data_IF_433553562077
#
_entry.id   IF_433553562077
#
_cell.length_a   1.000
_cell.length_b   1.000
_cell.length_c   1.000
_cell.angle_alpha   90.00
_cell.angle_beta   90.00
_cell.angle_gamma   90.00
#
_symmetry.space_group_name_H-M   'P 1'
#
loop_
_entity.id
_entity.type
_entity.pdbx_description
1 polymer ?
#
# COMPACT_ATOMS: atom_id res chain seq x y z
N UNK A 1 18.86 -50.03 -71.21
CA UNK A 1 18.94 -48.52 -70.15
C UNK A 1 18.69 -48.79 -68.55
N UNK A 2 19.49 -49.81 -68.12
CA UNK A 2 21.02 -49.46 -67.04
C UNK A 2 20.18 -49.28 -65.47
N UNK A 3 19.84 -50.45 -65.23
CA UNK A 3 20.55 -51.52 -64.09
C UNK A 3 21.59 -51.47 -63.28
N UNK A 4 22.16 -51.23 -62.42
CA UNK A 4 22.68 -52.13 -61.61
C UNK A 4 24.12 -52.24 -61.99
N UNK A 5 24.86 -51.52 -60.81
CA UNK A 5 26.12 -51.99 -59.95
C UNK A 5 27.17 -51.12 -59.29
N UNK A 6 26.93 -51.23 -57.89
CA UNK A 6 28.29 -50.57 -57.56
C UNK A 6 29.20 -51.74 -57.23
N UNK A 7 30.45 -51.53 -57.39
CA UNK A 7 31.50 -52.42 -57.14
C UNK A 7 31.92 -51.77 -55.12
N UNK A 8 32.28 -52.53 -54.21
CA UNK A 8 33.39 -53.38 -53.76
C UNK A 8 34.85 -52.70 -53.61
N UNK A 9 35.34 -53.10 -52.58
CA UNK A 9 36.45 -52.86 -51.55
C UNK A 9 36.80 -51.72 -51.49
N UNK A 10 37.31 -51.73 -50.26
CA UNK A 10 38.38 -52.47 -48.94
C UNK A 10 39.57 -51.60 -49.49
N UNK A 11 39.67 -51.12 -48.16
CA UNK A 11 41.53 -51.23 -47.56
C UNK A 11 41.60 -50.20 -46.92
N UNK A 12 42.79 -50.63 -45.45
CA UNK A 12 43.09 -49.95 -44.48
C UNK A 12 44.15 -48.71 -45.01
N UNK A 13 44.72 -47.70 -44.32
CA UNK A 13 46.01 -47.88 -43.67
C UNK A 13 46.09 -46.59 -43.03
N UNK A 14 46.52 -46.08 -41.43
CA UNK A 14 46.73 -45.75 -40.50
C UNK A 14 47.16 -44.12 -41.00
N UNK A 15 46.79 -43.14 -40.11
CA UNK A 15 47.75 -42.31 -39.15
C UNK A 15 46.79 -41.71 -38.05
N UNK A 16 47.42 -41.73 -36.86
CA UNK A 16 47.15 -41.01 -35.57
C UNK A 16 47.02 -39.73 -35.85
N UNK A 17 45.93 -38.74 -35.58
CA UNK A 17 46.17 -38.54 -34.02
C UNK A 17 45.16 -36.84 -34.16
N UNK A 18 44.36 -37.12 -33.00
CA UNK A 18 43.52 -36.06 -32.49
C UNK A 18 43.33 -35.06 -33.16
N UNK A 19 41.77 -34.96 -33.23
CA UNK A 19 40.90 -34.01 -32.38
C UNK A 19 39.15 -34.26 -32.53
N UNK A 20 38.98 -35.41 -31.56
CA UNK A 20 37.68 -35.38 -31.17
C UNK A 20 36.91 -33.83 -31.25
N UNK A 21 36.01 -33.88 -32.31
CA UNK A 21 34.46 -32.46 -32.08
C UNK A 21 33.65 -33.34 -32.76
N UNK A 22 33.47 -34.30 -31.36
CA UNK A 22 31.68 -34.67 -32.18
C UNK A 22 30.93 -34.09 -31.47
N UNK A 23 30.13 -33.20 -32.15
CA UNK A 23 29.28 -33.11 -32.31
C UNK A 23 28.11 -34.27 -32.06
N UNK A 24 27.69 -34.18 -30.84
CA UNK A 24 26.98 -34.89 -30.24
C UNK A 24 25.47 -34.06 -30.04
N UNK A 25 24.60 -33.60 -30.57
CA UNK A 25 23.35 -33.25 -30.15
C UNK A 25 22.38 -33.62 -28.91
N UNK A 26 22.85 -33.03 -27.71
CA UNK A 26 22.23 -33.17 -26.41
C UNK A 26 21.52 -31.96 -26.42
N UNK A 27 20.31 -31.81 -26.66
CA UNK A 27 19.08 -31.03 -26.31
C UNK A 27 18.99 -30.89 -24.68
N UNK A 28 19.46 -30.57 -24.12
CA UNK A 28 19.66 -30.06 -22.71
C UNK A 28 18.71 -29.01 -22.94
N UNK A 29 17.36 -29.65 -22.50
CA UNK A 29 16.05 -29.07 -22.16
C UNK A 29 16.84 -28.46 -20.62
N UNK A 30 17.03 -26.80 -20.22
CA UNK A 30 17.21 -26.33 -19.07
C UNK A 30 15.55 -26.10 -19.33
N UNK A 31 14.90 -27.08 -18.54
CA UNK A 31 14.08 -26.72 -17.45
C UNK A 31 14.94 -26.09 -16.65
N UNK A 32 14.96 -24.81 -16.16
CA UNK A 32 15.06 -24.40 -14.89
C UNK A 32 14.00 -24.97 -14.36
N UNK A 33 14.14 -26.33 -13.34
CA UNK A 33 13.31 -26.47 -12.23
C UNK A 33 13.53 -25.39 -11.04
N UNK A 34 13.22 -24.13 -11.25
CA UNK A 34 12.86 -23.32 -10.24
C UNK A 34 11.93 -23.88 -9.42
N UNK A 35 12.61 -25.07 -8.09
CA UNK A 35 11.93 -25.13 -7.34
C UNK A 35 11.21 -24.53 -6.40
N UNK A 36 10.05 -24.55 -6.85
CA UNK A 36 9.13 -23.74 -6.11
C UNK A 36 9.25 -24.14 -4.35
N UNK A 37 10.19 -23.59 -3.55
CA UNK A 37 9.77 -23.68 -2.35
C UNK A 37 9.33 -22.96 -1.55
N UNK A 38 7.44 -22.87 -2.26
CA UNK A 38 6.02 -22.45 -1.24
C UNK A 38 5.44 -23.80 -1.45
N UNK A 39 6.05 -25.09 -0.33
CA UNK A 39 5.88 -26.09 0.13
C UNK A 39 5.16 -25.47 1.86
N UNK A 40 4.28 -24.60 1.91
CA UNK A 40 3.52 -24.50 2.85
C UNK A 40 3.40 -25.68 3.11
N UNK A 41 4.13 -26.47 3.91
CA UNK A 41 3.58 -28.10 4.50
C UNK A 41 2.76 -27.65 6.04
N UNK A 42 1.42 -28.27 6.22
CA UNK A 42 0.74 -28.75 7.31
C UNK A 42 0.26 -27.44 8.06
N UNK A 43 -0.84 -27.46 7.55
CA UNK A 43 -1.82 -26.25 8.61
C UNK A 43 -2.48 -26.72 9.12
N UNK A 44 -2.70 -27.74 9.91
CA UNK A 44 -3.47 -28.55 10.76
C UNK A 44 -3.81 -27.62 12.41
N UNK A 45 -3.38 -26.65 12.35
CA UNK A 45 -4.11 -25.41 13.37
C UNK A 45 -4.55 -24.05 12.71
N UNK A 46 -5.49 -23.56 12.64
CA UNK A 46 -6.11 -22.91 12.39
C UNK A 46 -5.69 -21.16 13.02
N UNK A 47 -5.12 -21.72 14.62
CA UNK A 47 -4.87 -20.63 15.56
C UNK A 47 -3.68 -20.15 15.72
N UNK A 48 -2.93 -21.24 15.14
CA UNK A 48 -1.57 -21.18 15.08
C UNK A 48 -0.85 -20.91 14.07
N UNK A 49 -1.81 -20.20 13.03
CA UNK A 49 -1.23 -19.76 11.94
C UNK A 49 -1.36 -18.65 11.80
N UNK A 50 -2.65 -17.68 12.67
CA UNK A 50 -2.93 -16.55 12.50
C UNK A 50 -2.24 -15.61 13.93
N UNK A 51 -1.55 -14.95 13.30
CA UNK A 51 -0.48 -14.06 14.18
C UNK A 51 -1.62 -13.25 15.39
N UNK A 52 -1.63 -13.74 16.76
CA UNK A 52 -2.21 -12.94 17.91
C UNK A 52 -1.38 -12.61 18.95
N UNK A 53 -2.00 -11.92 19.63
CA UNK A 53 -1.74 -11.63 21.16
C UNK A 53 -2.46 -12.10 21.88
N UNK A 54 -1.98 -12.24 22.97
CA UNK A 54 -2.50 -13.20 24.33
C UNK A 54 -3.43 -12.09 25.14
N UNK A 55 -4.83 -12.50 25.14
CA UNK A 55 -5.72 -11.56 25.82
C UNK A 55 -5.42 -11.26 27.56
N UNK A 56 -4.37 -11.89 27.88
CA UNK A 56 -3.44 -11.66 29.10
C UNK A 56 -2.47 -10.69 29.08
N UNK A 57 -1.88 -10.22 27.40
CA UNK A 57 -0.87 -9.62 27.60
C UNK A 57 -1.26 -8.21 28.16
N UNK A 58 -0.34 -7.65 28.50
CA UNK A 58 -0.56 -6.13 29.59
C UNK A 58 -0.56 -5.08 28.31
N UNK A 59 -1.00 -4.35 28.48
CA UNK A 59 -0.62 -2.76 27.52
C UNK A 59 -0.68 -1.50 28.59
N UNK A 60 0.03 -0.57 27.99
CA UNK A 60 -0.12 0.98 28.84
C UNK A 60 -1.34 2.05 27.99
N UNK A 61 -2.52 1.69 28.68
CA UNK A 61 -3.93 2.52 28.57
C UNK A 61 -3.64 3.75 28.92
N UNK A 62 -3.86 4.95 28.12
CA UNK A 62 -3.47 6.65 29.03
C UNK A 62 -4.86 6.62 29.48
N UNK A 63 -5.88 6.24 30.20
CA UNK A 63 -6.69 7.03 31.12
C UNK A 63 -6.24 5.85 31.98
N UNK A 64 -6.47 4.32 32.14
CA UNK A 64 -6.23 3.30 32.64
C UNK A 64 -5.33 3.11 33.43
N UNK A 65 -4.02 3.20 32.81
CA UNK A 65 -2.51 2.50 33.09
C UNK A 65 -2.47 1.45 32.31
N UNK A 66 -1.98 0.35 33.27
CA UNK A 66 -1.43 -0.90 32.67
C UNK A 66 -2.91 -1.87 33.04
N UNK A 67 -3.25 -2.39 31.56
CA UNK A 67 -4.61 -3.33 31.30
C UNK A 67 -4.09 -4.70 30.97
N UNK A 68 -5.26 -5.48 30.59
CA UNK A 68 -5.02 -6.59 29.46
C UNK A 68 -5.69 -6.17 28.16
N UNK A 69 -4.71 -6.77 27.18
CA UNK A 69 -5.70 -6.48 26.51
C UNK A 69 -6.80 -6.87 25.71
N UNK A 70 -7.64 -8.04 26.34
CA UNK A 70 -8.83 -8.36 26.85
C UNK A 70 -10.03 -7.51 27.58
N UNK A 71 -9.07 -6.62 28.24
CA UNK A 71 -9.98 -5.53 28.72
C UNK A 71 -9.82 -3.97 27.96
N UNK A 72 -9.42 -4.37 26.45
CA UNK A 72 -9.15 -2.82 25.78
C UNK A 72 -10.58 -3.29 24.71
N UNK A 73 -10.78 -1.73 23.98
CA UNK A 73 -11.95 -1.59 23.58
C UNK A 73 -11.87 -0.46 22.14
N UNK A 74 -12.45 -0.46 21.04
CA UNK A 74 -12.49 0.18 19.75
C UNK A 74 -12.17 1.48 20.40
N UNK A 75 -11.36 2.74 20.08
CA UNK A 75 -11.10 4.17 20.60
C UNK A 75 -10.76 4.36 21.75
N UNK A 76 -9.73 3.35 22.43
CA UNK A 76 -9.24 3.11 23.62
C UNK A 76 -7.80 3.64 22.92
N UNK A 77 -6.23 4.45 23.93
CA UNK A 77 -5.38 4.78 23.59
C UNK A 77 -4.53 4.06 24.53
N UNK A 78 -3.83 3.43 23.35
CA UNK A 78 -2.34 2.33 23.85
C UNK A 78 -1.47 3.21 23.59
N UNK A 79 0.26 2.63 24.23
CA UNK A 79 1.58 3.24 23.43
C UNK A 79 1.79 2.76 22.23
N UNK A 80 2.21 2.71 21.54
CA UNK A 80 2.74 3.03 19.73
C UNK A 80 3.58 3.81 19.32
N UNK A 81 3.92 3.27 18.37
CA UNK A 81 5.23 4.09 17.41
C UNK A 81 4.67 4.08 15.98
N UNK A 82 5.23 5.39 15.41
CA UNK A 82 4.86 5.84 13.89
C UNK A 82 6.57 6.22 13.22
N UNK A 83 6.29 6.24 11.88
CA UNK A 83 6.61 6.52 10.89
C UNK A 83 8.33 5.75 10.96
N UNK A 84 8.74 7.13 9.94
CA UNK A 84 10.21 6.11 9.94
C UNK A 84 11.24 6.24 11.05
N UNK A 85 11.40 7.28 11.63
CA UNK A 85 11.76 7.31 13.10
C UNK A 85 11.32 7.14 14.36
N UNK A 86 10.14 6.19 14.06
CA UNK A 86 9.31 5.17 15.07
C UNK A 86 9.44 6.26 16.33
N UNK A 87 8.31 7.46 16.08
CA UNK A 87 8.03 8.70 17.25
C UNK A 87 6.93 7.67 17.95
N UNK A 88 7.32 7.42 19.42
CA UNK A 88 7.12 6.80 20.23
C UNK A 88 5.76 7.87 20.36
N UNK A 89 4.54 7.54 20.20
CA UNK A 89 2.81 8.06 20.85
C UNK A 89 1.90 7.37 21.80
N UNK A 90 0.76 8.03 21.91
CA UNK A 90 -0.53 7.38 21.90
C UNK A 90 -1.53 7.12 20.88
N UNK A 91 -1.56 5.82 20.59
CA UNK A 91 -3.06 5.57 19.68
C UNK A 91 -3.90 4.40 20.13
N UNK A 92 -4.74 4.98 18.77
CA UNK A 92 -6.06 4.89 19.12
C UNK A 92 -6.21 3.32 18.29
N UNK A 93 -6.94 2.14 19.41
CA UNK A 93 -7.16 1.15 18.72
C UNK A 93 -8.14 1.22 17.80
N UNK A 94 -7.82 0.90 16.71
CA UNK A 94 -8.95 0.81 15.60
C UNK A 94 -10.06 -0.91 15.25
N UNK A 95 -8.84 -1.45 16.07
CA UNK A 95 -9.59 -3.14 16.49
C UNK A 95 -8.68 -4.05 17.46
N UNK A 96 -9.47 -4.43 18.26
CA UNK A 96 -9.59 -5.18 19.33
C UNK A 96 -10.25 -6.05 19.65
N UNK A 97 -10.42 -7.76 19.29
CA UNK A 97 -11.38 -9.06 19.30
C UNK A 97 -10.53 -10.17 19.37
N UNK A 98 -11.37 -11.18 20.00
CA UNK A 98 -10.66 -12.70 19.85
C UNK A 98 -10.47 -12.92 18.55
N UNK A 99 -9.07 -14.14 18.19
CA UNK A 99 -9.01 -14.19 17.18
C UNK A 99 -10.15 -15.80 16.37
N UNK A 100 -10.39 -16.22 18.23
CA UNK A 100 -11.08 -17.60 18.55
C UNK A 100 -11.69 -17.86 20.16
N UNK A 101 -12.20 -18.56 20.14
CA UNK A 101 -12.84 -18.66 21.32
C UNK A 101 -11.83 -19.86 22.19
N UNK A 102 -11.72 -20.88 21.41
CA UNK A 102 -10.02 -21.50 22.03
C UNK A 102 -8.93 -21.33 22.38
N UNK A 103 -8.31 -21.81 23.51
CA UNK A 103 -6.88 -21.04 23.63
C UNK A 103 -5.76 -21.57 23.15
N UNK A 104 -4.65 -21.13 22.64
CA UNK A 104 -3.86 -21.29 21.78
C UNK A 104 -2.13 -20.64 22.35
N UNK A 105 -1.35 -21.26 22.20
CA UNK A 105 -0.07 -21.08 23.05
C UNK A 105 0.52 -20.34 22.41
N UNK A 106 0.86 -18.99 23.50
CA UNK A 106 1.96 -17.57 23.34
C UNK A 106 2.88 -17.82 24.28
N UNK A 107 3.70 -16.88 23.88
CA UNK A 107 4.97 -17.11 24.39
C UNK A 107 5.87 -15.63 24.20
N UNK A 108 5.51 -15.32 25.63
CA UNK A 108 5.60 -13.83 26.35
C UNK A 108 4.34 -12.72 25.46
N UNK A 109 3.30 -13.77 25.59
CA UNK A 109 2.48 -12.84 25.39
C UNK A 109 2.13 -13.08 23.73
N UNK A 110 2.74 -13.46 23.10
CA UNK A 110 2.85 -13.12 21.20
C UNK A 110 2.50 -14.99 20.95
N UNK A 111 1.75 -15.20 19.93
CA UNK A 111 1.85 -16.38 19.02
C UNK A 111 3.25 -16.48 18.55
N UNK A 112 3.92 -18.02 17.99
CA UNK A 112 5.11 -17.89 17.17
C UNK A 112 5.22 -17.19 16.26
N UNK A 113 4.31 -16.91 15.47
CA UNK A 113 4.19 -16.52 14.43
C UNK A 113 3.60 -14.90 13.82
N UNK A 114 3.29 -14.53 15.16
CA UNK A 114 3.17 -13.11 15.76
C UNK A 114 4.69 -11.94 15.17
N UNK A 115 4.40 -11.28 14.76
CA UNK A 115 5.65 -10.10 14.33
C UNK A 115 5.98 -8.71 14.70
N UNK A 116 7.52 -9.18 15.67
CA UNK A 116 7.49 -7.81 16.28
C UNK A 116 8.82 -7.12 15.66
N UNK A 117 9.07 -6.08 16.04
CA UNK A 117 10.13 -4.98 15.73
C UNK A 117 11.02 -4.99 16.41
N UNK A 118 12.39 -5.35 15.93
CA UNK A 118 13.59 -5.10 17.00
C UNK A 118 14.63 -4.34 15.71
N UNK A 119 15.46 -3.32 15.99
CA UNK A 119 16.49 -2.73 15.54
C UNK A 119 16.10 -1.98 14.35
N UNK A 120 16.27 -2.59 12.91
CA UNK A 120 15.08 -2.07 11.45
C UNK A 120 14.85 -3.14 10.90
N UNK A 121 14.55 -4.13 11.55
CA UNK A 121 13.70 -5.44 11.54
C UNK A 121 12.09 -5.67 12.14
N UNK A 122 11.15 -5.97 11.01
CA UNK A 122 9.83 -6.66 11.36
C UNK A 122 9.92 -8.61 11.13
N UNK A 123 10.35 -8.92 12.14
CA UNK A 123 10.16 -10.47 11.76
C UNK A 123 9.00 -10.81 12.87
N UNK A 124 9.18 -12.31 12.73
CA UNK A 124 8.30 -13.53 13.61
C UNK A 124 9.39 -13.39 14.62
N UNK A 125 7.86 -13.59 15.64
CA UNK A 125 8.70 -13.95 17.38
C UNK A 125 9.38 -15.09 17.79
N UNK A 126 8.49 -16.15 17.36
CA UNK A 126 9.56 -17.42 17.54
C UNK A 126 8.98 -18.12 18.84
N UNK A 127 9.51 -19.50 19.49
CA UNK A 127 8.72 -20.07 20.48
C UNK A 127 9.65 -19.72 21.32
N UNK A 128 10.34 -18.16 21.94
CA UNK A 128 10.67 -18.34 22.91
C UNK A 128 10.60 -17.31 24.06
N UNK A 129 10.86 -17.88 25.12
CA UNK A 129 10.45 -17.46 26.87
C UNK A 129 9.53 -18.28 27.21
N UNK A 130 8.53 -17.89 28.04
CA UNK A 130 7.70 -18.83 28.45
C UNK A 130 5.99 -18.76 27.91
N UNK A 131 6.11 -19.83 27.95
CA UNK A 131 4.95 -20.47 26.90
C UNK A 131 3.63 -20.22 28.23
N UNK A 132 2.84 -19.73 27.83
CA UNK A 132 1.06 -19.91 28.40
C UNK A 132 -0.17 -19.98 27.28
N UNK A 133 -1.00 -20.87 27.58
CA UNK A 133 -2.23 -20.62 26.76
C UNK A 133 -3.79 -19.68 27.16
N UNK A 134 -3.82 -19.02 26.28
CA UNK A 134 -4.54 -17.74 26.01
C UNK A 134 -5.93 -17.78 25.36
N UNK A 135 -6.64 -17.09 25.34
CA UNK A 135 -7.26 -16.42 24.39
C UNK A 135 -6.72 -15.46 22.97
N UNK A 136 -6.61 -15.57 22.11
CA UNK A 136 -5.57 -14.77 21.59
C UNK A 136 -6.27 -13.75 20.94
N UNK A 137 -5.49 -12.85 20.92
CA UNK A 137 -6.61 -11.27 20.22
C UNK A 137 -6.01 -11.09 19.19
N UNK A 138 -6.25 -9.96 18.62
CA UNK A 138 -6.20 -9.27 16.84
C UNK A 138 -6.30 -7.64 17.99
N UNK A 139 -5.05 -7.01 17.64
CA UNK A 139 -4.99 -5.91 18.14
C UNK A 139 -4.22 -4.93 16.82
N UNK A 140 -5.22 -3.98 16.15
CA UNK A 140 -4.77 -2.81 15.51
C UNK A 140 -4.87 -1.66 15.69
N UNK A 141 -3.88 -0.72 15.69
CA UNK A 141 -3.69 0.60 16.25
C UNK A 141 -4.06 1.77 14.73
N UNK A 142 -3.63 2.96 14.86
CA UNK A 142 -3.53 3.59 14.16
C UNK A 142 -2.32 4.15 13.81
N UNK A 143 -1.28 3.81 14.74
CA UNK A 143 0.23 3.38 14.85
C UNK A 143 0.58 2.45 13.87
N UNK A 144 2.41 2.57 13.50
CA UNK A 144 2.97 1.41 12.40
C UNK A 144 2.57 0.25 13.33
N UNK A 145 3.12 0.19 14.75
CA UNK A 145 3.05 -0.58 15.73
C UNK A 145 3.05 -0.46 16.98
N UNK A 146 2.25 -1.53 17.89
CA UNK A 146 1.70 -1.01 19.14
C UNK A 146 3.03 -1.62 20.48
N UNK A 147 2.83 -1.36 21.65
CA UNK A 147 3.81 -1.56 22.25
C UNK A 147 3.13 -2.00 23.88
N UNK A 148 3.58 -3.33 24.01
CA UNK A 148 3.45 -3.79 25.21
C UNK A 148 4.21 -3.47 26.92
N UNK A 149 3.45 -3.39 27.63
CA UNK A 149 3.87 -3.40 29.07
C UNK A 149 5.62 -3.72 29.38
N UNK A 150 6.24 -4.24 28.61
CA UNK A 150 7.18 -4.68 28.63
C UNK A 150 8.27 -4.39 27.95
N UNK A 151 7.58 -3.49 27.02
CA UNK A 151 8.33 -2.45 25.76
C UNK A 151 8.52 -2.73 24.56
N UNK A 152 7.98 -4.44 24.61
CA UNK A 152 8.07 -5.36 22.98
C UNK A 152 7.28 -4.28 22.31
N UNK A 153 8.30 -3.98 21.07
CA UNK A 153 6.95 -3.16 19.65
C UNK A 153 6.52 -4.75 19.18
N UNK A 154 5.39 -4.58 19.00
CA UNK A 154 5.14 -5.55 17.81
C UNK A 154 3.98 -5.26 16.98
N UNK A 155 3.64 -5.30 15.79
CA UNK A 155 3.02 -5.49 14.70
C UNK A 155 1.37 -6.00 14.59
N UNK A 156 0.12 -5.20 13.73
CA UNK A 156 -1.04 -5.81 13.92
C UNK A 156 -0.96 -7.05 12.60
N UNK A 157 0.18 -7.77 11.94
CA UNK A 157 0.32 -8.26 11.40
C UNK A 157 1.27 -9.58 11.45
N UNK A 158 1.05 -10.53 10.99
CA UNK A 158 2.55 -12.06 11.45
C UNK A 158 2.48 -12.81 10.15
N UNK A 159 3.48 -13.68 9.98
CA UNK A 159 3.94 -14.49 8.83
C UNK A 159 2.65 -15.25 8.07
N UNK A 160 1.30 -15.47 8.81
CA UNK A 160 0.44 -15.64 8.42
C UNK A 160 0.01 -14.59 6.93
N UNK A 161 0.14 -13.53 6.91
CA UNK A 161 0.25 -12.51 5.63
C UNK A 161 1.23 -12.45 5.34
N UNK A 162 2.74 -12.04 5.52
CA UNK A 162 3.59 -11.79 4.96
C UNK A 162 4.95 -12.71 5.32
N UNK A 163 5.06 -13.99 4.27
CA UNK A 163 6.07 -15.60 4.83
C UNK A 163 7.11 -15.00 4.92
N UNK A 164 7.76 -13.71 5.27
CA UNK A 164 9.33 -12.83 5.50
C UNK A 164 9.15 -11.88 6.00
N UNK A 165 10.64 -11.80 6.55
CA UNK A 165 11.12 -10.98 7.57
C UNK A 165 10.90 -9.55 6.64
N UNK A 166 10.56 -8.43 7.13
CA UNK A 166 10.83 -7.25 6.17
C UNK A 166 11.17 -6.21 6.83
N UNK A 167 12.03 -5.65 6.16
CA UNK A 167 12.66 -4.27 6.90
C UNK A 167 11.84 -2.92 6.92
N UNK A 168 12.02 -2.41 7.74
CA UNK A 168 11.16 -1.65 8.54
C UNK A 168 10.60 0.05 7.67
N UNK A 169 11.16 0.06 6.56
CA UNK A 169 10.60 1.31 5.50
C UNK A 169 9.61 0.12 4.83
N UNK A 170 10.35 -0.97 3.81
CA UNK A 170 9.01 -2.22 3.78
C UNK A 170 7.85 -2.04 4.18
N UNK A 171 8.17 -2.51 5.65
CA UNK A 171 6.80 -2.64 6.72
C UNK A 171 6.20 -1.49 6.68
N UNK A 172 6.80 -0.13 6.61
CA UNK A 172 6.09 1.26 6.39
C UNK A 172 4.82 1.57 5.63
N UNK A 173 6.01 0.43 3.97
CA UNK A 173 4.58 0.81 2.79
C UNK A 173 4.07 0.28 2.93
N UNK A 174 4.02 -1.38 3.18
CA UNK A 174 3.06 -2.32 3.67
C UNK A 174 1.48 -1.42 4.18
N UNK A 175 2.32 -1.26 5.44
CA UNK A 175 1.16 -0.76 6.59
C UNK A 175 0.20 0.57 6.33
N UNK A 176 1.19 1.84 5.43
CA UNK A 176 0.27 2.38 5.41
C UNK A 176 -0.70 1.99 3.63
N UNK A 177 -0.57 0.88 3.08
CA UNK A 177 -1.26 0.91 1.90
C UNK A 177 -2.35 0.54 2.41
N UNK A 178 -1.85 -0.83 3.41
CA UNK A 178 -3.22 -1.41 3.91
C UNK A 178 -4.06 -0.89 4.55
N UNK A 179 -3.87 0.59 5.22
CA UNK A 179 -4.42 1.59 6.05
C UNK A 179 -5.18 2.43 5.05
N UNK A 180 -4.51 2.83 3.90
CA UNK A 180 -5.56 3.10 2.65
C UNK A 180 -6.68 2.31 2.45
N UNK A 181 -6.58 1.06 2.46
CA UNK A 181 -7.64 0.02 2.16
C UNK A 181 -8.68 0.21 3.32
N UNK A 182 -8.37 -0.13 4.26
CA UNK A 182 -9.34 -0.06 5.96
C UNK A 182 -10.01 1.11 6.21
N UNK A 183 -9.11 2.50 6.07
CA UNK A 183 -9.91 3.58 5.91
C UNK A 183 -10.86 3.58 5.19
N UNK A 184 -11.34 3.12 4.09
CA UNK A 184 -12.28 3.40 2.96
C UNK A 184 -13.17 1.79 3.32
N UNK A 185 -12.82 0.86 3.92
CA UNK A 185 -13.93 -0.44 3.63
C UNK A 185 -13.89 -0.73 5.05
N UNK A 186 -13.65 0.36 6.64
CA UNK A 186 -13.88 -0.31 7.85
C UNK A 186 -12.87 -1.52 7.89
N UNK A 187 -12.89 -1.77 9.18
CA UNK A 187 -11.83 -2.94 10.21
C UNK A 187 -12.21 -4.38 10.16
N UNK A 188 -13.24 -4.22 8.98
CA UNK A 188 -13.18 -6.00 8.98
C UNK A 188 -12.15 -7.16 8.07
N UNK A 189 -11.42 -6.75 7.86
CA UNK A 189 -10.57 -7.41 7.11
C UNK A 189 -9.39 -7.95 8.14
N UNK A 190 -9.38 -7.56 9.66
CA UNK A 190 -9.13 -8.04 10.11
C UNK A 190 -10.09 -9.37 11.11
N UNK A 191 -11.20 -9.11 11.12
CA UNK A 191 -12.21 -10.51 10.87
C UNK A 191 -12.20 -11.25 11.10
N UNK A 192 -12.14 -13.14 11.50
CA UNK A 192 -11.70 -13.79 10.90
C UNK A 192 -12.82 -15.18 10.33
N UNK A 193 -14.17 -14.12 10.90
CA UNK A 193 -15.50 -14.64 10.27
C UNK A 193 -15.82 -13.68 9.05
N UNK A 194 -15.41 -12.56 8.77
CA UNK A 194 -15.30 -12.20 7.68
C UNK A 194 -15.25 -12.97 6.38
N UNK A 195 -14.27 -14.24 6.53
CA UNK A 195 -13.95 -15.14 5.84
C UNK A 195 -14.52 -16.44 5.22
N UNK A 196 -14.05 -16.70 4.65
CA UNK A 196 -15.22 -18.59 4.57
C UNK A 196 -13.80 -19.42 3.53
N UNK A 197 -13.87 -20.85 4.07
CA UNK A 197 -13.08 -21.49 3.25
C UNK A 197 -14.50 -22.19 1.74
N UNK A 198 -13.59 -22.44 1.03
CA UNK A 198 -14.47 -22.47 -0.25
C UNK A 198 -13.86 -23.61 -1.37
N UNK A 199 -14.56 -24.75 -0.75
CA UNK A 199 -14.11 -25.99 -1.82
C UNK A 199 -14.16 -26.00 -3.30
N UNK A 200 -14.44 -25.03 -3.60
CA UNK A 200 -14.55 -25.03 -5.59
C UNK A 200 -13.45 -23.46 -5.73
N UNK A 201 -13.58 -23.03 -5.01
CA UNK A 201 -11.99 -22.21 -5.39
C UNK A 201 -11.18 -22.39 -5.94
N UNK A 202 -10.18 -21.35 -6.37
CA UNK A 202 -8.89 -22.34 -7.48
C UNK A 202 -7.96 -22.43 -6.37
N UNK A 203 -7.65 -21.61 -4.80
CA UNK A 203 -6.72 -22.00 -3.73
C UNK A 203 -8.32 -22.07 -2.56
N UNK A 204 -8.62 -23.72 -2.07
CA UNK A 204 -9.60 -23.71 -1.12
C UNK A 204 -9.91 -22.74 0.06
N UNK A 205 -8.67 -22.60 1.16
CA UNK A 205 -8.29 -22.49 2.25
C UNK A 205 -8.23 -20.93 1.58
N UNK A 206 -8.79 -19.65 2.86
CA UNK A 206 -8.50 -18.12 2.09
C UNK A 206 -7.43 -18.12 2.47
N UNK A 207 -7.19 -18.70 3.81
CA UNK A 207 -5.29 -18.14 4.38
C UNK A 207 -4.36 -18.34 3.57
N UNK A 208 -4.26 -19.28 2.58
CA UNK A 208 -3.77 -20.10 1.72
C UNK A 208 -3.38 -18.49 0.69
N UNK A 209 -4.10 -17.73 0.55
CA UNK A 209 -4.50 -16.58 -0.69
C UNK A 209 -3.36 -15.40 0.28
N UNK A 210 -3.46 -15.41 1.60
CA UNK A 210 -2.45 -13.84 2.24
C UNK A 210 -1.12 -14.21 2.00
N UNK A 211 -0.21 -14.56 1.66
CA UNK A 211 0.65 -14.80 1.43
C UNK A 211 1.27 -13.73 -0.21
N UNK A 212 0.49 -14.61 -0.85
CA UNK A 212 0.14 -13.92 -2.47
C UNK A 212 -0.34 -12.15 -2.45
N UNK A 213 -0.98 -12.27 -1.50
CA UNK A 213 -2.12 -10.90 -1.51
C UNK A 213 -0.71 -9.74 -0.84
N UNK A 214 0.16 -10.08 0.18
CA UNK A 214 0.92 -9.31 0.99
C UNK A 214 2.11 -9.18 -0.09
N UNK A 215 2.54 -10.11 -0.97
CA UNK A 215 3.85 -10.02 -1.90
C UNK A 215 3.12 -9.27 -3.31
N UNK A 216 1.95 -9.25 -3.79
CA UNK A 216 1.71 -8.71 -4.43
C UNK A 216 1.13 -7.11 -4.11
N UNK A 217 1.17 -6.45 -3.08
CA UNK A 217 0.42 -5.33 -2.36
C UNK A 217 2.02 -4.47 -2.00
N UNK A 218 3.03 -5.60 -1.80
CA UNK A 218 4.14 -4.80 -1.45
C UNK A 218 4.81 -4.60 -3.09
N UNK A 219 4.76 -5.26 -4.06
CA UNK A 219 5.08 -4.92 -5.50
C UNK A 219 4.46 -3.74 -6.03
N UNK A 220 3.00 -3.81 -5.45
CA UNK A 220 2.19 -2.75 -6.06
C UNK A 220 2.29 -1.10 -5.53
N UNK A 221 2.58 -0.94 -4.32
CA UNK A 221 2.41 -0.06 -2.88
C UNK A 221 4.18 0.65 -3.29
N UNK A 222 5.35 -0.49 -3.81
CA UNK A 222 6.76 0.19 -3.84
C UNK A 222 6.67 0.57 -5.18
N UNK A 223 6.31 -0.80 -6.26
CA UNK A 223 6.65 -0.58 -7.65
C UNK A 223 5.64 -0.07 -8.45
N UNK A 224 4.78 0.24 -8.14
CA UNK A 224 3.60 0.68 -8.71
C UNK A 224 2.97 -0.71 -9.74
N UNK A 225 3.21 -1.72 -9.73
CA UNK A 225 3.09 -3.17 -10.34
C UNK A 225 1.90 -3.52 -9.81
N UNK A 226 0.80 -2.74 -9.81
CA UNK A 226 -0.72 -3.20 -9.50
C UNK A 226 -1.46 -4.04 -9.93
N UNK A 227 -1.38 -4.72 -11.15
CA UNK A 227 -2.06 -5.57 -12.05
C UNK A 227 -2.45 -6.48 -11.26
N UNK A 228 -1.55 -7.43 -11.26
CA UNK A 228 -1.73 -8.85 -10.46
C UNK A 228 -2.24 -8.42 -9.28
N UNK A 229 -1.61 -7.38 -8.08
CA UNK A 229 -2.28 -7.09 -7.21
C UNK A 229 -3.52 -7.27 -6.82
N UNK A 230 -4.39 -6.05 -7.84
CA UNK A 230 -5.83 -6.17 -8.66
C UNK A 230 -6.94 -7.55 -8.57
N UNK A 231 -6.18 -8.18 -9.45
CA UNK A 231 -6.04 -9.85 -9.62
C UNK A 231 -6.75 -10.60 -8.52
N UNK A 232 -5.86 -10.37 -7.55
CA UNK A 232 -5.71 -11.17 -6.78
C UNK A 232 -6.39 -10.78 -5.41
N UNK A 233 -6.96 -9.52 -5.66
CA UNK A 233 -7.74 -9.09 -4.30
C UNK A 233 -9.21 -9.55 -4.79
N UNK A 234 -9.48 -9.34 -6.42
CA UNK A 234 -10.89 -9.41 -6.50
C UNK A 234 -11.37 -10.97 -6.74
N UNK A 235 -10.36 -11.61 -6.97
CA UNK A 235 -10.36 -13.35 -6.88
C UNK A 235 -10.65 -13.77 -5.36
N UNK A 236 -9.73 -12.87 -4.36
CA UNK A 236 -9.96 -13.09 -2.78
C UNK A 236 -11.33 -12.70 -2.09
N UNK A 237 -11.84 -11.68 -2.52
CA UNK A 237 -13.13 -11.19 -2.53
C UNK A 237 -14.31 -11.90 -3.04
N UNK A 238 -14.01 -12.57 -4.01
CA UNK A 238 -15.04 -12.85 -5.09
C UNK A 238 -15.25 -14.19 -4.28
N UNK A 239 -14.15 -15.17 -4.27
CA UNK A 239 -14.34 -16.30 -3.29
C UNK A 239 -14.22 -16.73 -1.98
N UNK A 240 -13.88 -15.82 -1.24
CA UNK A 240 -13.62 -15.92 0.68
C UNK A 240 -14.29 -15.27 0.98
N UNK A 241 -14.78 -13.67 0.71
CA UNK A 241 -15.18 -12.69 1.72
C UNK A 241 -17.02 -13.03 1.66
N UNK A 242 -17.04 -12.84 2.87
CA UNK A 242 -18.60 -13.08 2.88
C UNK A 242 -19.44 -12.38 2.44
N UNK A 243 -20.97 -12.52 1.94
CA UNK A 243 -21.74 -11.99 1.09
C UNK A 243 -21.99 -10.18 2.08
N UNK A 244 -22.00 -10.17 3.01
CA UNK A 244 -22.19 -8.86 4.01
C UNK A 244 -21.15 -8.02 3.53
N UNK A 245 -20.03 -8.57 3.53
CA UNK A 245 -18.59 -7.68 3.47
C UNK A 245 -18.57 -7.53 1.84
N UNK A 246 -18.91 -8.25 1.19
CA UNK A 246 -18.37 -8.09 -0.81
C UNK A 246 -19.32 -6.82 -0.87
N UNK A 247 -20.54 -6.86 -0.41
CA UNK A 247 -21.29 -5.63 -0.79
C UNK A 247 -20.42 -3.75 -0.13
N UNK A 248 -19.58 -4.13 0.57
CA UNK A 248 -19.11 -2.85 1.21
C UNK A 248 -17.87 -2.86 0.05
N UNK A 249 -17.24 -3.41 -0.09
CA UNK A 249 -16.08 -3.80 -1.07
C UNK A 249 -16.16 -3.43 -2.62
N UNK A 250 -17.67 -3.84 -3.07
CA UNK A 250 -18.42 -3.27 -4.47
C UNK A 250 -18.57 -1.94 -4.13
N UNK A 251 -19.01 -1.36 -3.12
CA UNK A 251 -19.68 -0.18 -3.39
C UNK A 251 -17.84 1.34 -3.33
N UNK A 252 -17.12 0.91 -2.79
CA UNK A 252 -15.58 1.30 -2.56
C UNK A 252 -15.27 1.09 -3.46
N UNK A 253 -15.09 0.01 -4.03
CA UNK A 253 -14.14 -0.58 -5.50
C UNK A 253 -14.76 -0.98 -6.72
N UNK A 254 -15.77 -0.33 -7.28
CA UNK A 254 -16.82 -0.59 -8.07
C UNK A 254 -16.21 -1.29 -9.25
N UNK A 255 -14.71 -1.15 -10.02
CA UNK A 255 -13.89 -1.75 -10.98
C UNK A 255 -12.62 -2.47 -10.06
N UNK A 256 -13.35 -3.13 -9.15
CA UNK A 256 -12.58 -4.46 -8.88
C UNK A 256 -12.25 -5.34 -9.25
N UNK A 257 -10.99 -5.64 -9.78
CA UNK A 257 -9.94 -6.87 -10.83
C UNK A 257 -10.07 -6.05 -12.39
N UNK A 258 -10.37 -4.79 -12.43
CA UNK A 258 -10.01 -3.99 -13.74
C UNK A 258 -8.77 -3.95 -14.60
N UNK A 259 -8.65 -3.39 -15.52
CA UNK A 259 -7.19 -3.36 -16.30
C UNK A 259 -6.89 -1.79 -15.43
N UNK A 260 -5.75 -1.82 -14.87
CA UNK A 260 -5.08 -0.95 -14.14
C UNK A 260 -4.40 0.35 -14.50
N UNK A 261 -4.17 -0.07 -16.53
CA UNK A 261 -3.30 0.42 -17.67
C UNK A 261 -4.40 1.39 -17.87
N UNK A 262 -5.60 1.15 -17.56
CA UNK A 262 -6.86 2.04 -18.57
C UNK A 262 -7.16 3.25 -17.20
N UNK A 263 -6.97 4.54 -16.83
CA UNK A 263 -7.61 5.25 -16.61
C UNK A 263 -9.06 5.34 -16.02
N UNK A 264 -9.41 4.05 -14.83
CA UNK A 264 -10.63 3.66 -14.78
C UNK A 264 -10.36 3.98 -13.23
N UNK A 265 -11.37 4.73 -12.16
CA UNK A 265 -11.20 5.23 -11.19
C UNK A 265 -12.19 4.14 -10.68
N UNK A 266 -11.58 3.38 -9.01
CA UNK A 266 -12.35 2.66 -8.39
C UNK A 266 -11.79 1.34 -8.47
N UNK A 267 -10.75 0.88 -8.88
CA UNK A 267 -10.11 0.33 -8.52
C UNK A 267 -9.42 -0.03 -7.21
N UNK A 268 -9.15 -0.99 -6.62
CA UNK A 268 -8.46 -1.25 -5.20
C UNK A 268 -7.03 -0.95 -5.30
N UNK A 269 -5.69 -1.20 -6.65
CA UNK A 269 -4.51 -1.06 -6.87
C UNK A 269 -4.59 0.72 -7.26
N UNK A 270 -5.84 1.75 -7.28
CA UNK A 270 -5.65 2.95 -7.41
C UNK A 270 -5.15 3.50 -5.73
N UNK A 271 -5.95 2.82 -4.89
CA UNK A 271 -5.96 3.58 -3.17
C UNK A 271 -4.35 2.93 -2.56
N UNK A 272 -3.86 1.99 -3.01
CA UNK A 272 -2.28 1.31 -2.75
C UNK A 272 -1.40 1.89 -3.45
N UNK A 273 -1.45 2.17 -4.54
CA UNK A 273 -0.01 2.52 -5.45
C UNK A 273 0.69 3.51 -5.02
N UNK A 274 2.00 3.79 -5.29
CA UNK A 274 2.73 4.92 -4.51
C UNK A 274 1.79 6.02 -4.95
N UNK A 275 1.46 7.35 -4.35
CA UNK A 275 1.25 8.35 -4.72
C UNK A 275 2.11 9.12 -5.61
N UNK A 276 2.38 9.08 -7.17
CA UNK A 276 3.62 9.82 -8.05
C UNK A 276 3.15 11.30 -6.93
N UNK A 277 4.83 11.54 -6.01
CA UNK A 277 4.78 13.19 -6.11
C UNK A 277 5.16 13.99 -7.44
N UNK A 278 4.49 13.84 -8.69
CA UNK A 278 4.33 15.14 -9.03
C UNK A 278 4.86 16.01 -8.34
N UNK A 279 6.48 16.18 -8.31
CA UNK A 279 6.72 17.22 -7.71
C UNK A 279 6.18 18.20 -8.68
N UNK A 280 5.38 19.24 -8.39
CA UNK A 280 4.61 20.19 -8.65
C UNK A 280 5.74 21.48 -8.95
N UNK A 281 6.53 20.87 -9.59
CA UNK A 281 7.76 21.85 -10.25
C UNK A 281 8.07 22.33 -11.79
N UNK A 282 6.81 22.26 -12.35
CA UNK A 282 6.17 23.06 -14.05
C UNK A 282 5.27 24.09 -13.76
N UNK A 283 4.82 24.97 -12.88
CA UNK A 283 4.51 25.74 -13.09
C UNK A 283 4.78 27.21 -11.90
N UNK A 284 5.43 26.89 -11.85
CA UNK A 284 6.89 28.28 -11.41
C UNK A 284 7.53 29.06 -12.20
N UNK A 285 7.99 28.57 -13.34
CA UNK A 285 8.11 29.89 -14.23
C UNK A 285 7.09 31.01 -15.18
N UNK A 286 5.87 30.40 -15.65
CA UNK A 286 5.05 31.03 -15.96
C UNK A 286 4.00 32.01 -15.01
N UNK A 287 3.78 32.15 -13.84
CA UNK A 287 3.53 32.60 -13.16
C UNK A 287 3.88 34.04 -12.43
N UNK A 288 5.19 33.95 -12.98
CA UNK A 288 6.22 35.35 -12.43
C UNK A 288 6.07 36.36 -13.81
N UNK A 289 5.85 35.75 -15.12
CA UNK A 289 5.69 36.98 -16.23
C UNK A 289 4.28 37.22 -16.28
N UNK A 290 3.06 36.54 -15.66
CA UNK A 290 1.63 37.11 -15.76
C UNK A 290 1.74 37.96 -14.89
N UNK A 291 1.85 37.56 -13.49
CA UNK A 291 2.20 38.58 -12.32
C UNK A 291 2.80 39.97 -12.77
N UNK A 292 4.06 39.64 -13.24
CA UNK A 292 4.68 40.94 -13.32
C UNK A 292 4.10 41.96 -14.83
N UNK A 293 3.68 41.21 -15.80
CA UNK A 293 2.63 41.90 -17.34
C UNK A 293 1.54 42.95 -16.41
N UNK A 294 0.85 42.04 -15.35
CA UNK A 294 -0.29 42.69 -14.70
C UNK A 294 -0.15 44.00 -13.96
N UNK A 295 1.41 44.00 -13.26
CA UNK A 295 1.12 45.04 -12.53
C UNK A 295 2.47 46.39 -13.32
N UNK A 296 2.63 45.72 -14.43
CA UNK A 296 3.07 46.81 -15.38
C UNK A 296 2.36 47.57 -15.99
N UNK A 297 1.15 46.80 -16.12
CA UNK A 297 -0.07 47.21 -16.96
C UNK A 297 -0.92 48.24 -15.92
N UNK A 298 -0.97 47.49 -14.63
CA UNK A 298 -1.52 48.52 -13.62
C UNK A 298 -0.94 49.56 -13.32
N UNK A 299 0.44 50.15 -13.10
CA UNK A 299 1.02 51.22 -13.28
C UNK A 299 0.93 52.06 -14.46
N UNK A 300 0.99 51.34 -15.23
CA UNK A 300 0.81 52.54 -17.09
C UNK A 300 -0.78 52.93 -16.62
N UNK A 301 -1.99 51.85 -16.04
CA UNK A 301 -3.32 52.81 -15.50
C UNK A 301 -2.89 53.47 -14.80
N UNK A 302 -2.80 53.31 -14.06
CA UNK A 302 -2.75 54.49 -12.55
C UNK A 302 -1.28 55.60 -13.19
N UNK A 303 -0.60 56.25 -13.77
CA UNK A 303 -0.15 57.15 -14.82
C UNK A 303 -0.99 57.58 -15.63
N UNK A 304 -1.37 56.90 -16.67
CA UNK A 304 -2.15 57.13 -17.67
C UNK A 304 -3.50 58.05 -17.25
N UNK A 305 -4.41 57.41 -15.62
CA UNK A 305 -5.59 58.45 -14.95
C UNK A 305 -4.45 59.86 -14.52
N UNK A 306 -3.52 59.49 -14.08
CA UNK A 306 -3.05 60.79 -13.06
C UNK A 306 -2.49 61.52 -14.30
N UNK A 307 -1.88 61.72 -15.39
CA UNK A 307 -2.18 62.57 -16.46
C UNK A 307 -3.35 63.14 -16.92
N UNK A 308 -4.29 62.08 -17.41
CA UNK A 308 -5.96 62.40 -17.67
C UNK A 308 -6.18 63.57 -17.13
N UNK A 309 -6.54 63.12 -15.50
CA UNK A 309 -6.98 64.16 -14.46
C UNK A 309 -5.93 65.48 -14.15
N UNK A 310 -4.52 65.50 -14.35
CA UNK A 310 -4.04 66.94 -14.88
C UNK A 310 -4.30 67.36 -16.07
N UNK A 311 -4.61 66.90 -17.34
CA UNK A 311 -4.86 67.40 -18.57
C UNK A 311 -6.44 68.30 -18.03
N UNK A 312 -7.46 67.48 -17.31
CA UNK A 312 -8.49 68.19 -17.24
C UNK A 312 -8.69 69.31 -16.11
N UNK A 313 -7.81 69.02 -15.27
CA UNK A 313 -8.04 70.39 -14.23
C UNK A 313 -7.33 71.60 -15.70
N UNK A 314 -6.63 70.98 -16.30
CA UNK A 314 -5.82 72.56 -17.33
C UNK A 314 -6.90 73.03 -17.91
N UNK A 315 -7.45 72.10 -18.45
CA UNK A 315 -9.02 72.20 -19.25
C UNK A 315 -9.85 73.10 -18.41
N UNK A 316 -10.39 72.75 -17.51
CA UNK A 316 -11.14 73.86 -16.26
C UNK A 316 -10.93 74.92 -15.87
N UNK A 317 -9.54 75.34 -16.10
CA UNK A 317 -8.81 76.38 -15.76
C UNK A 317 -8.91 77.59 -16.82
N UNK A 318 -8.88 76.63 -18.02
CA UNK A 318 -9.49 77.63 -19.62
C UNK A 318 -10.77 78.16 -19.73
N UNK A 319 -11.91 77.03 -18.86
CA UNK A 319 -12.99 77.37 -19.28
C UNK A 319 -13.27 78.19 -18.20
N UNK A 320 -12.69 78.27 -17.05
CA UNK A 320 -13.09 79.54 -15.92
C UNK A 320 -12.58 81.15 -16.54
N UNK A 321 -12.26 80.79 -17.55
CA UNK A 321 -11.78 82.39 -18.59
C UNK A 321 -12.42 83.12 -19.26
N UNK A 322 -13.57 82.25 -19.80
CA UNK A 322 -14.31 82.64 -21.16
C UNK A 322 -15.03 83.44 -20.64
N UNK A 323 -15.24 84.45 -20.99
CA UNK A 323 -15.97 86.29 -20.54
C UNK A 323 -17.55 85.64 -21.03
N UNK A 324 -18.74 85.82 -19.85
CA UNK A 324 -20.36 85.60 -20.12
C UNK A 324 -20.82 86.42 -20.85
N UNK A 325 -21.19 86.20 -22.30
CA UNK A 325 -22.48 86.88 -22.59
C UNK A 325 -23.49 86.85 -21.69
N UNK A 326 -23.96 87.79 -21.16
CA UNK A 326 -24.95 87.71 -20.67
C UNK A 326 -26.50 88.25 -21.64
N UNK A 327 -27.56 86.91 -21.84
CA UNK A 327 -29.01 87.25 -22.06
C UNK A 327 -30.25 87.68 -21.04
N UNK A 328 -30.01 88.78 -20.59
CA UNK A 328 -31.45 88.93 -20.28
C UNK A 328 -32.33 89.35 -20.84
N UNK A 329 -33.53 88.20 -20.90
CA UNK A 329 -34.57 88.14 -20.55
C UNK A 329 -35.63 89.82 -21.30
N UNK A 330 -36.58 89.45 -22.52
CA UNK A 330 -37.23 90.57 -23.30
C UNK A 330 -38.13 91.58 -22.63
N UNK A 331 -38.71 92.38 -22.93
CA UNK A 331 -39.98 93.29 -23.06
C UNK A 331 -40.29 93.60 -24.23
N UNK A 332 -42.02 93.96 -24.00
CA UNK A 332 -43.35 94.17 -24.65
C UNK A 332 -43.10 94.38 -26.18
#
# INVERSE_FOLDING_TARGET
>A
SLEHKALQSGSMTHMKLSLLITITTLAVAIFAHVEDKRKCSNCENCCNNNGCVSGDMHVEEQSRGIIRVSELSNGDFIRGISGADRKPGWCRVEAVYPSSYDNVITYEGFTANHMVVDDDSVHQFGKKGNATENIPFKLATECDAALNAAGQVFTPISTAFCPHDLGWSEYLTLMAAIRRVTDRTGFFWFFSDAFHDNKTAHIPHWMDMLHEMCLELLSCARDGKCQQFENVMAKFVREHVNKKYVGIVDVVFPNMGGDVSKEEAGTIAETVRPKETRSIMLISAVGSAIVGFMLVLLVAAILYRKKYRSGNKKMQELQANHPQVSSDIGKA
#
